data_IF_208428519283
#
_entry.id   IF_208428519283
#
_cell.length_a   1.000
_cell.length_b   1.000
_cell.length_c   1.000
_cell.angle_alpha   90.00
_cell.angle_beta   90.00
_cell.angle_gamma   90.00
#
_symmetry.space_group_name_H-M   'P 1'
#
loop_
_entity.id
_entity.type
_entity.pdbx_description
1 polymer ?
#
# COMPACT_ATOMS: atom_id res chain seq x y z
N UNK A 1 13.92 13.48 6.78
CA UNK A 1 13.27 13.45 5.31
C UNK A 1 11.82 13.91 5.15
N UNK A 2 10.81 13.62 6.42
CA UNK A 2 9.53 14.08 6.17
C UNK A 2 9.32 15.67 6.17
N UNK A 3 9.75 16.03 6.93
CA UNK A 3 9.70 17.85 6.80
C UNK A 3 10.22 18.22 6.09
N UNK A 4 11.56 17.63 5.38
CA UNK A 4 11.86 18.70 4.05
C UNK A 4 10.91 18.22 3.06
N UNK A 5 10.40 16.92 2.88
CA UNK A 5 9.25 17.11 1.64
C UNK A 5 8.18 17.62 1.56
N UNK A 6 7.63 17.67 3.17
CA UNK A 6 6.59 18.41 3.52
C UNK A 6 6.71 20.07 3.11
N UNK A 7 7.53 20.79 3.67
CA UNK A 7 8.39 22.43 2.90
C UNK A 7 8.05 22.03 1.84
N UNK A 8 8.90 21.36 1.44
CA UNK A 8 9.12 21.47 -0.71
C UNK A 8 7.91 20.86 -0.84
N UNK A 9 6.89 20.77 -0.57
CA UNK A 9 5.36 20.39 -1.25
C UNK A 9 4.85 20.92 -0.55
N UNK A 10 4.94 21.96 -0.01
CA UNK A 10 4.08 23.22 0.89
C UNK A 10 2.83 22.53 1.40
N UNK A 11 2.89 21.58 2.07
CA UNK A 11 1.78 20.79 2.54
C UNK A 11 0.47 20.44 2.10
N UNK A 12 0.81 20.44 0.14
CA UNK A 12 -0.12 20.14 -0.17
C UNK A 12 0.31 18.50 -1.18
N UNK A 13 -1.01 18.31 -1.81
CA UNK A 13 -0.43 17.00 -2.71
C UNK A 13 0.10 17.92 -3.96
N UNK A 14 1.12 17.53 -4.42
CA UNK A 14 1.56 17.67 -5.74
C UNK A 14 0.92 17.38 -6.93
N UNK A 15 0.01 16.28 -6.61
CA UNK A 15 -1.26 15.79 -7.79
C UNK A 15 -2.39 17.01 -7.98
N UNK A 16 -2.84 17.18 -7.03
CA UNK A 16 -4.36 17.76 -7.26
C UNK A 16 -4.23 19.11 -6.21
N UNK A 17 -3.24 19.51 -5.66
CA UNK A 17 -3.12 20.51 -4.55
C UNK A 17 -4.38 20.35 -3.35
N UNK A 18 -4.90 19.13 -2.97
CA UNK A 18 -5.56 18.98 -1.57
C UNK A 18 -4.32 19.18 -0.48
N UNK A 19 -5.07 19.49 0.79
CA UNK A 19 -4.37 19.23 1.54
C UNK A 19 -4.55 18.65 2.59
N UNK A 20 -5.85 17.36 2.59
CA UNK A 20 -6.32 16.61 3.26
C UNK A 20 -5.69 15.29 3.15
N UNK A 21 -6.18 14.72 3.94
CA UNK A 21 -5.49 13.28 3.94
C UNK A 21 -4.69 12.89 2.85
N UNK A 22 -3.34 13.48 3.50
CA UNK A 22 -1.84 13.80 3.20
C UNK A 22 -1.36 12.10 3.48
N UNK A 23 -0.38 11.71 2.41
CA UNK A 23 0.63 10.57 2.68
C UNK A 23 1.74 10.98 1.86
N UNK A 24 3.19 10.34 2.22
CA UNK A 24 4.02 10.46 2.03
C UNK A 24 4.07 9.10 1.10
N UNK A 25 4.49 9.50 -0.42
CA UNK A 25 4.69 8.65 -1.48
C UNK A 25 5.64 8.27 -2.24
N UNK A 26 6.39 7.09 -3.01
CA UNK A 26 7.24 7.38 -3.31
C UNK A 26 6.93 7.60 -4.67
N UNK A 27 7.60 8.06 -5.61
CA UNK A 27 7.20 8.57 -7.07
C UNK A 27 8.06 7.43 -7.60
N UNK A 28 8.93 6.91 -7.44
CA UNK A 28 8.90 5.35 -7.97
C UNK A 28 8.61 4.28 -6.89
N UNK A 29 7.83 3.53 -6.66
CA UNK A 29 7.33 2.15 -6.13
C UNK A 29 8.63 1.62 -5.29
N UNK A 30 8.95 1.79 -4.16
CA UNK A 30 10.06 0.20 -3.96
C UNK A 30 10.27 -1.13 -4.47
N UNK A 31 8.85 -1.81 -4.35
CA UNK A 31 8.51 -3.13 -5.19
C UNK A 31 9.11 -2.94 -6.36
N UNK A 32 9.58 -1.52 -7.56
CA UNK A 32 9.69 -1.31 -8.58
C UNK A 32 11.11 -0.60 -8.36
N UNK A 33 12.02 -1.01 -7.54
CA UNK A 33 13.44 -0.40 -7.62
C UNK A 33 13.55 0.71 -7.14
N UNK A 34 12.13 1.60 -7.04
CA UNK A 34 12.60 2.61 -5.89
C UNK A 34 13.20 2.83 -4.52
N UNK A 35 14.25 4.38 -4.36
CA UNK A 35 14.89 4.33 -3.60
C UNK A 35 14.12 5.01 -2.14
N UNK A 36 14.53 4.94 -1.28
CA UNK A 36 13.40 5.21 0.24
C UNK A 36 14.10 6.22 0.62
N UNK A 37 14.25 7.97 -0.30
CA UNK A 37 15.17 8.98 0.21
C UNK A 37 14.38 10.08 -0.15
N UNK A 38 14.81 11.59 -0.08
CA UNK A 38 14.11 12.70 0.21
C UNK A 38 13.73 13.12 -1.53
N UNK A 39 14.33 12.53 -2.63
CA UNK A 39 14.06 12.92 -3.63
C UNK A 39 13.40 11.83 -4.25
N UNK A 40 12.91 10.78 -3.91
CA UNK A 40 11.70 9.72 -4.69
C UNK A 40 10.75 10.09 -3.79
N UNK A 41 10.64 10.69 -2.67
CA UNK A 41 9.17 10.98 -1.94
C UNK A 41 8.53 11.96 -2.35
N UNK A 42 7.20 12.17 -2.47
CA UNK A 42 6.37 13.36 -2.80
C UNK A 42 5.18 13.36 -1.52
N UNK A 43 4.54 14.47 -1.52
CA UNK A 43 3.22 14.72 -0.75
C UNK A 43 2.06 14.69 -1.27
N UNK A 44 1.28 13.27 -1.23
CA UNK A 44 -0.29 13.19 -2.48
C UNK A 44 -1.23 13.05 -1.17
N UNK A 45 -2.41 13.15 -1.93
CA UNK A 45 -3.25 12.53 -0.68
C UNK A 45 -3.78 11.41 -1.41
N UNK A 46 -4.79 11.05 -0.54
CA UNK A 46 -5.28 9.41 -0.40
C UNK A 46 -5.66 8.82 -2.01
N UNK A 47 -6.27 9.99 -2.29
CA UNK A 47 -7.19 9.18 -3.22
C UNK A 47 -6.18 9.73 -4.81
N UNK A 48 -4.88 10.60 -4.57
CA UNK A 48 -3.99 10.42 -5.80
C UNK A 48 -3.18 9.38 -5.47
N UNK A 49 -2.77 9.19 -4.64
CA UNK A 49 -2.19 7.64 -3.92
C UNK A 49 -2.47 6.95 -4.40
N UNK A 50 -3.89 6.18 -4.72
CA UNK A 50 -4.54 5.05 -4.68
C UNK A 50 -4.75 5.17 -6.21
N UNK A 51 -4.82 6.07 -6.93
CA UNK A 51 -5.01 6.22 -8.44
C UNK A 51 -3.78 5.61 -8.61
N UNK A 52 -2.51 6.62 -8.33
CA UNK A 52 -1.42 6.02 -8.89
C UNK A 52 -0.83 4.72 -8.38
N UNK A 53 -1.17 4.15 -7.57
CA UNK A 53 -0.98 2.64 -7.52
C UNK A 53 -1.72 1.88 -8.05
N UNK A 54 -2.62 2.11 -8.20
CA UNK A 54 -3.50 1.16 -9.89
C UNK A 54 -2.59 1.40 -10.82
N UNK A 55 -2.90 2.85 -11.27
CA UNK A 55 -1.94 2.97 -12.43
C UNK A 55 -0.85 1.85 -12.98
N UNK A 56 0.30 2.18 -11.76
CA UNK A 56 1.56 1.53 -11.60
C UNK A 56 1.85 -0.03 -11.56
N UNK A 57 0.70 -0.58 -10.76
CA UNK A 57 0.93 -1.91 -10.09
C UNK A 57 0.00 -2.45 -10.82
N UNK A 58 -1.25 -1.91 -11.39
CA UNK A 58 -2.38 -2.86 -11.55
C UNK A 58 -3.38 -3.50 -10.57
N UNK A 59 -4.84 -3.66 -10.75
CA UNK A 59 -5.87 -3.56 -9.45
C UNK A 59 -5.48 -5.47 -8.48
N UNK A 60 -4.96 -5.69 -9.66
CA UNK A 60 -4.18 -7.36 -8.90
C UNK A 60 -3.72 -7.80 -7.89
N UNK A 61 -2.44 -6.25 -7.72
CA UNK A 61 -1.60 -5.98 -7.17
C UNK A 61 -2.50 -5.14 -5.69
N UNK A 62 -3.32 -4.28 -5.99
CA UNK A 62 -4.01 -3.52 -4.67
C UNK A 62 -5.06 -4.48 -4.33
N UNK A 63 -5.58 -5.25 -4.82
CA UNK A 63 -6.11 -5.90 -4.23
C UNK A 63 -5.60 -7.22 -3.18
N UNK A 64 -4.72 -7.56 -3.75
CA UNK A 64 -4.14 -8.35 -2.68
C UNK A 64 -3.26 -7.47 -1.56
N UNK A 65 -3.20 -5.69 -1.62
CA UNK A 65 -3.00 -5.16 -0.88
C UNK A 65 -3.75 -4.88 0.67
N UNK A 66 -5.02 -4.77 0.06
CA UNK A 66 -6.06 -4.45 0.85
C UNK A 66 -6.45 -5.88 1.54
N UNK A 67 -6.25 -6.86 0.93
CA UNK A 67 -6.37 -8.56 1.73
C UNK A 67 -5.56 -8.19 2.97
N UNK A 68 -4.25 -8.08 2.57
CA UNK A 68 -3.09 -8.08 3.25
C UNK A 68 -3.35 -7.07 4.66
N UNK A 69 -3.93 -5.60 4.14
CA UNK A 69 -4.14 -4.48 5.92
C UNK A 69 -6.03 -5.33 5.86
N UNK A 70 -6.72 -5.82 5.88
CA UNK A 70 -7.69 -6.60 6.79
C UNK A 70 -7.13 -7.54 7.40
N UNK A 71 -6.20 -8.29 6.52
CA UNK A 71 -5.84 -9.83 7.45
C UNK A 71 -4.97 -8.69 8.70
N UNK A 72 -3.98 -8.07 8.69
CA UNK A 72 -3.49 -7.43 10.25
C UNK A 72 -3.86 -6.48 10.72
N UNK A 73 -4.98 -5.86 10.16
CA UNK A 73 -5.91 -5.17 11.28
C UNK A 73 -6.67 -6.14 12.27
N UNK A 74 -7.23 -6.97 11.32
CA UNK A 74 -8.27 -7.72 12.80
C UNK A 74 -7.48 -8.55 13.67
N UNK A 75 -6.04 -8.50 13.87
CA UNK A 75 -5.99 -9.21 14.80
C UNK A 75 -6.22 -9.49 16.15
N UNK A 76 -7.28 -8.45 16.34
CA UNK A 76 -7.94 -8.74 18.12
C UNK A 76 -9.37 -9.46 17.82
N UNK A 77 -9.29 -10.31 16.76
CA UNK A 77 -10.12 -11.80 16.90
C UNK A 77 -9.38 -12.79 15.89
N UNK A 78 -9.27 -13.93 16.54
CA UNK A 78 -8.81 -15.29 16.33
C UNK A 78 -9.45 -15.97 15.25
N UNK A 79 -10.73 -15.36 14.95
CA UNK A 79 -11.73 -16.16 14.46
C UNK A 79 -12.59 -15.33 13.28
N UNK A 80 -11.76 -14.80 12.46
CA UNK A 80 -12.67 -14.17 11.11
C UNK A 80 -11.87 -13.94 9.85
N UNK A 81 -11.35 -15.09 8.61
CA UNK A 81 -11.06 -14.96 7.68
C UNK A 81 -12.07 -13.96 6.52
N UNK A 82 -11.77 -13.15 6.54
CA UNK A 82 -12.62 -12.03 5.49
C UNK A 82 -13.70 -13.27 4.70
N UNK A 83 -14.66 -13.69 3.95
CA UNK A 83 -15.28 -14.50 3.27
C UNK A 83 -14.81 -14.39 1.92
N UNK A 84 -14.19 -15.32 1.02
CA UNK A 84 -13.41 -15.04 -0.08
C UNK A 84 -14.55 -13.82 -1.25
N UNK A 85 -15.55 -14.16 -0.93
CA UNK A 85 -16.63 -13.20 -1.72
C UNK A 85 -16.24 -11.72 -1.41
N UNK A 86 -15.80 -11.60 -0.88
CA UNK A 86 -15.26 -9.87 -0.85
C UNK A 86 -14.20 -9.61 -1.27
N UNK A 87 -13.29 -11.10 -2.11
CA UNK A 87 -12.02 -10.63 -3.42
C UNK A 87 -12.70 -10.84 -4.67
N UNK A 88 -11.81 -10.48 -5.72
CA UNK A 88 -12.09 -10.85 -7.07
C UNK A 88 -11.50 -12.47 -6.99
N UNK A 89 -11.85 -13.23 -7.74
CA UNK A 89 -11.66 -14.56 -8.44
C UNK A 89 -9.94 -14.62 -8.89
N UNK A 90 -9.53 -13.47 -9.08
CA UNK A 90 -8.24 -13.63 -9.52
C UNK A 90 -7.35 -13.69 -8.15
N UNK A 91 -7.18 -13.02 -7.35
CA UNK A 91 -6.45 -13.06 -5.95
C UNK A 91 -6.75 -14.56 -5.16
N UNK A 92 -7.72 -15.21 -5.03
CA UNK A 92 -7.82 -16.71 -4.17
C UNK A 92 -6.30 -17.26 -4.35
N UNK A 93 -5.41 -17.57 -5.61
CA UNK A 93 -4.55 -18.33 -5.33
C UNK A 93 -3.36 -17.53 -4.90
N UNK A 94 -3.60 -15.93 -4.51
CA UNK A 94 -2.23 -15.82 -3.80
C UNK A 94 -2.75 -16.08 -2.44
N UNK A 95 -3.85 -15.80 -2.06
CA UNK A 95 -4.04 -16.42 -0.44
C UNK A 95 -3.92 -17.42 0.23
N UNK A 96 -4.60 -18.40 -1.03
CA UNK A 96 -4.32 -19.81 -0.87
C UNK A 96 -2.55 -20.35 -0.37
N UNK A 97 -1.76 -20.10 -1.53
CA UNK A 97 -0.33 -19.59 -0.67
C UNK A 97 0.11 -18.86 0.18
N UNK A 98 -0.52 -17.85 1.09
CA UNK A 98 -0.16 -17.60 2.02
C UNK A 98 -0.57 -18.11 2.99
N UNK A 99 -1.45 -19.02 2.99
CA UNK A 99 -1.92 -19.72 3.98
C UNK A 99 -1.16 -21.17 4.23
N UNK A 100 -0.35 -21.17 3.52
CA UNK A 100 0.50 -22.50 2.49
C UNK A 100 2.31 -22.41 3.57
N UNK A 101 2.56 -20.77 3.62
CA UNK A 101 3.70 -20.39 4.33
C UNK A 101 3.38 -20.06 5.62
N UNK A 102 4.17 -20.44 6.84
CA UNK A 102 3.96 -20.54 8.23
C UNK A 102 4.94 -19.57 8.51
N UNK A 103 4.59 -18.29 8.06
CA UNK A 103 5.14 -17.13 8.42
C UNK A 103 4.14 -16.04 7.94
N UNK A 104 3.21 -15.63 8.43
CA UNK A 104 2.56 -14.21 8.31
C UNK A 104 3.74 -12.92 8.43
N UNK A 105 4.66 -12.73 8.77
CA UNK A 105 5.66 -12.19 9.25
C UNK A 105 6.55 -12.18 7.92
N UNK A 106 6.73 -12.99 6.66
CA UNK A 106 7.29 -12.67 5.05
C UNK A 106 6.85 -12.43 4.72
N UNK A 107 5.07 -12.22 3.99
CA UNK A 107 4.41 -12.01 3.04
C UNK A 107 3.93 -10.47 3.68
N UNK A 108 3.94 -10.22 5.27
CA UNK A 108 4.05 -8.74 6.10
C UNK A 108 4.67 -7.66 5.53
N UNK A 109 6.33 -8.12 5.61
CA UNK A 109 7.16 -7.26 5.06
C UNK A 109 7.18 -6.87 3.79
N UNK A 110 6.87 -7.89 2.70
CA UNK A 110 6.65 -8.03 1.57
C UNK A 110 5.85 -6.67 0.69
N UNK A 111 4.46 -6.97 1.68
CA UNK A 111 3.42 -6.38 1.09
C UNK A 111 3.10 -4.89 1.87
N UNK A 112 3.78 -4.78 3.48
CA UNK A 112 4.06 -3.39 3.81
C UNK A 112 4.84 -2.86 3.04
N UNK A 113 6.09 -3.17 2.64
CA UNK A 113 7.03 -2.45 1.82
C UNK A 113 6.50 -2.07 -0.10
N UNK A 114 5.68 -2.58 -0.18
CA UNK A 114 5.36 -2.02 -1.56
C UNK A 114 4.42 -0.86 -1.56
N UNK A 115 3.39 -0.86 -0.26
CA UNK A 115 2.47 0.30 0.06
C UNK A 115 2.23 1.05 1.51
N UNK A 116 3.60 0.77 2.31
CA UNK A 116 3.41 1.90 3.44
C UNK A 116 4.84 2.11 3.44
N UNK A 117 4.63 4.02 3.32
CA UNK A 117 5.27 5.18 3.50
C UNK A 117 6.86 4.69 4.24
#
# INVERSE_FOLDING_TARGET
MKRVVYHRDHGHCVRCGSTRALQYDHIQPICLGGRNDVSNLRLTCRSCNQRFAIEKLGNETMEAHLITIDLVTDMSSVFWFPSADKYSPTVLPLLTRMRAEESLDFAFERIVSIFIN
#
